data_IF_649504078317
#
_entry.id   IF_649504078317
#
_cell.length_a   1.000
_cell.length_b   1.000
_cell.length_c   1.000
_cell.angle_alpha   90.00
_cell.angle_beta   90.00
_cell.angle_gamma   90.00
#
_symmetry.space_group_name_H-M   'P 1'
#
loop_
_entity.id
_entity.type
_entity.pdbx_description
1 polymer ?
#
# COMPACT_ATOMS: atom_id res chain seq x y z
N UNK A 1 -15.66 -12.59 8.71
CA UNK A 1 -14.93 -13.33 10.13
C UNK A 1 -15.49 -12.47 10.92
N UNK A 2 -15.03 -11.44 11.29
CA UNK A 2 -15.59 -9.77 12.51
C UNK A 2 -17.42 -10.25 12.67
N UNK A 3 -17.78 -10.25 11.78
CA UNK A 3 -19.38 -10.41 11.33
C UNK A 3 -20.40 -11.48 12.48
N UNK A 4 -19.38 -12.90 11.71
CA UNK A 4 -19.85 -13.90 12.81
C UNK A 4 -19.49 -13.98 14.06
N UNK A 5 -18.50 -13.40 14.42
CA UNK A 5 -18.34 -13.26 16.34
C UNK A 5 -18.56 -11.86 16.54
N UNK A 6 -19.32 -11.38 15.91
CA UNK A 6 -20.06 -10.38 16.35
C UNK A 6 -21.78 -10.36 16.47
N UNK A 7 -21.85 -11.74 15.97
CA UNK A 7 -23.36 -12.45 15.75
C UNK A 7 -23.28 -13.06 17.05
N UNK A 8 -22.14 -13.34 18.06
CA UNK A 8 -22.21 -13.62 19.06
C UNK A 8 -22.12 -12.78 20.46
N UNK A 9 -22.71 -11.32 19.81
CA UNK A 9 -22.83 -10.36 20.95
C UNK A 9 -24.39 -10.08 20.74
N UNK A 10 -24.80 -8.60 21.84
CA UNK A 10 -25.90 -8.48 21.68
C UNK A 10 -26.69 -7.75 20.33
N UNK A 11 -27.56 -8.17 20.14
CA UNK A 11 -28.67 -7.96 18.89
C UNK A 11 -28.36 -6.42 18.21
N UNK A 12 -28.76 -5.82 18.94
CA UNK A 12 -28.34 -4.19 18.78
C UNK A 12 -26.71 -3.64 18.45
N UNK A 13 -25.67 -4.02 19.30
CA UNK A 13 -24.74 -4.14 18.36
C UNK A 13 -23.97 -4.63 17.12
N UNK A 14 -24.89 -6.24 16.92
CA UNK A 14 -24.50 -6.29 15.88
C UNK A 14 -25.57 -5.80 14.39
N UNK A 15 -26.56 -5.34 14.76
CA UNK A 15 -27.32 -4.37 13.84
C UNK A 15 -26.90 -2.81 13.42
N UNK A 16 -25.87 -2.28 14.64
CA UNK A 16 -25.12 -1.56 14.20
C UNK A 16 -23.65 -1.38 13.66
N UNK A 17 -23.22 -3.29 13.98
CA UNK A 17 -22.00 -2.97 13.12
C UNK A 17 -22.58 -3.47 11.49
N UNK A 18 -23.39 -4.28 11.01
CA UNK A 18 -24.00 -4.36 10.02
C UNK A 18 -24.36 -3.60 9.13
N UNK A 19 -24.89 -1.85 10.02
CA UNK A 19 -25.27 -1.09 8.99
C UNK A 19 -24.27 -0.08 8.32
N UNK A 20 -22.96 -0.15 9.49
CA UNK A 20 -21.94 0.84 9.36
C UNK A 20 -20.80 -0.21 8.02
N UNK A 21 -21.22 -1.55 8.16
CA UNK A 21 -20.17 -2.60 7.36
C UNK A 21 -20.82 -2.50 5.84
N UNK A 22 -22.04 -1.89 5.73
CA UNK A 22 -22.87 -1.55 4.34
C UNK A 22 -22.07 -0.34 3.95
N UNK A 23 -22.54 0.63 4.72
CA UNK A 23 -21.71 1.84 4.32
C UNK A 23 -20.54 1.63 3.52
N UNK A 24 -19.49 1.21 4.31
CA UNK A 24 -18.03 0.55 4.15
C UNK A 24 -18.01 0.14 2.68
N UNK A 25 -19.22 -0.95 2.53
CA UNK A 25 -18.85 -1.88 1.36
C UNK A 25 -19.02 -0.93 0.38
N UNK A 26 -19.81 -0.10 -0.13
CA UNK A 26 -20.63 1.17 -0.99
C UNK A 26 -18.96 1.66 -1.07
N UNK A 27 -18.33 2.32 -0.22
CA UNK A 27 -16.98 3.13 -0.59
C UNK A 27 -16.00 2.44 -0.75
N UNK A 28 -15.77 1.11 -0.26
CA UNK A 28 -14.80 -0.18 -1.26
C UNK A 28 -15.00 -0.38 -2.05
N UNK A 29 -16.52 -0.45 -3.12
CA UNK A 29 -16.52 -0.97 -4.37
C UNK A 29 -16.08 0.58 -5.24
N UNK A 30 -16.50 1.96 -4.84
CA UNK A 30 -15.80 3.29 -5.56
C UNK A 30 -14.08 3.05 -5.39
N UNK A 31 -13.48 2.53 -4.47
CA UNK A 31 -12.28 2.70 -4.43
C UNK A 31 -11.66 1.89 -5.26
N UNK A 32 -12.13 0.36 -5.33
CA UNK A 32 -11.85 -1.00 -5.74
C UNK A 32 -11.43 -0.82 -7.28
N UNK A 33 -12.67 -0.35 -8.19
CA UNK A 33 -12.74 0.88 -9.08
C UNK A 33 -11.90 1.49 -9.79
N UNK A 34 -10.96 2.56 -8.84
CA UNK A 34 -10.07 3.29 -9.19
C UNK A 34 -8.47 2.65 -8.72
N UNK A 35 -8.28 1.76 -7.98
CA UNK A 35 -7.28 0.56 -8.01
C UNK A 35 -7.10 -0.30 -9.25
N UNK A 36 -8.45 -0.69 -9.92
CA UNK A 36 -7.86 -1.28 -11.06
C UNK A 36 -7.81 -0.30 -12.51
N UNK A 37 -8.41 1.19 -12.35
CA UNK A 37 -7.53 1.97 -12.91
C UNK A 37 -6.09 2.42 -12.90
N UNK A 38 -5.87 2.36 -11.82
CA UNK A 38 -4.59 2.49 -11.41
C UNK A 38 -3.23 1.51 -11.66
N UNK A 39 -3.79 0.46 -11.79
CA UNK A 39 -3.43 -0.85 -12.34
C UNK A 39 -2.94 -1.25 -13.76
N UNK A 40 -4.10 -0.60 -14.58
CA UNK A 40 -3.76 -0.53 -15.60
C UNK A 40 -2.75 0.50 -16.08
N UNK A 41 -2.85 1.97 -15.19
CA UNK A 41 -2.18 2.69 -15.60
C UNK A 41 -0.62 2.44 -15.41
N UNK A 42 -0.53 2.30 -14.19
CA UNK A 42 1.17 1.53 -14.40
C UNK A 42 1.51 0.32 -15.50
N UNK A 43 0.59 -0.50 -15.83
CA UNK A 43 0.82 -1.66 -16.46
C UNK A 43 0.94 -1.09 -17.71
N UNK A 44 0.41 -0.56 -18.23
CA UNK A 44 0.75 0.27 -19.74
C UNK A 44 2.14 1.05 -20.00
N UNK A 45 2.13 1.76 -18.58
CA UNK A 45 3.61 2.28 -18.79
C UNK A 45 4.91 1.49 -18.79
N UNK A 46 4.59 0.53 -18.00
CA UNK A 46 5.79 -0.56 -17.91
C UNK A 46 5.63 -1.43 -19.06
N UNK A 47 4.71 -1.86 -19.52
CA UNK A 47 4.37 -2.38 -20.93
C UNK A 47 5.27 -1.46 -22.18
N UNK A 48 4.99 -0.23 -22.47
CA UNK A 48 5.36 0.67 -22.96
C UNK A 48 7.39 1.23 -23.26
N UNK A 49 8.14 0.81 -21.62
CA UNK A 49 9.14 0.98 -21.72
C UNK A 49 9.19 2.16 -20.69
N UNK A 50 8.36 2.71 -20.79
CA UNK A 50 8.66 4.18 -20.11
C UNK A 50 8.55 3.93 -18.70
N UNK A 51 9.65 3.71 -17.73
CA UNK A 51 9.66 3.28 -16.23
C UNK A 51 9.82 4.47 -15.80
N UNK A 52 10.06 5.71 -16.18
CA UNK A 52 10.10 6.98 -15.82
C UNK A 52 8.45 7.51 -15.56
N UNK A 53 7.88 7.58 -16.62
CA UNK A 53 6.23 7.40 -16.30
C UNK A 53 5.63 6.40 -15.50
N UNK A 54 6.00 5.03 -15.39
CA UNK A 54 5.52 4.46 -14.12
C UNK A 54 5.48 4.76 -12.52
N UNK A 55 6.91 5.07 -12.88
CA UNK A 55 7.22 5.89 -11.50
C UNK A 55 6.19 6.98 -10.68
N UNK A 56 6.21 7.82 -11.91
CA UNK A 56 5.42 8.88 -11.63
C UNK A 56 3.71 8.42 -11.58
N UNK A 57 3.31 7.96 -12.21
CA UNK A 57 2.19 7.37 -12.21
C UNK A 57 1.35 7.10 -10.67
N UNK A 58 2.55 6.15 -10.15
CA UNK A 58 2.58 5.45 -9.21
C UNK A 58 2.40 6.76 -7.65
N UNK A 59 3.69 7.57 -7.70
CA UNK A 59 3.57 8.61 -6.98
C UNK A 59 2.29 9.54 -7.36
N UNK A 60 1.65 9.91 -8.35
CA UNK A 60 0.45 10.75 -8.37
C UNK A 60 -0.75 9.67 -7.69
N UNK A 61 -0.64 8.42 -7.99
CA UNK A 61 -1.97 7.19 -7.39
C UNK A 61 -2.06 7.59 -5.43
N UNK A 62 -0.31 7.15 -4.77
CA UNK A 62 -0.45 7.58 -3.95
C UNK A 62 -0.54 8.97 -3.15
N UNK A 63 -0.15 9.97 -3.55
CA UNK A 63 -0.55 11.65 -3.60
C UNK A 63 -2.37 11.71 -3.43
N UNK A 64 -2.63 11.43 -4.29
CA UNK A 64 -4.69 11.07 -4.72
C UNK A 64 -4.88 10.69 -3.67
N UNK A 65 -5.04 9.22 -3.74
CA UNK A 65 -5.29 7.99 -2.85
C UNK A 65 -5.21 8.22 -1.01
N UNK A 66 -4.14 9.12 -0.77
CA UNK A 66 -3.92 9.80 0.28
C UNK A 66 -5.02 10.71 0.77
N UNK A 67 -4.93 11.90 -0.06
CA UNK A 67 -6.28 13.11 -0.22
C UNK A 67 -7.65 12.59 -0.29
N UNK A 68 -7.89 11.17 -1.35
CA UNK A 68 -9.05 10.70 -1.55
C UNK A 68 -9.30 10.38 0.39
N UNK A 69 -8.94 9.13 0.35
CA UNK A 69 -9.07 8.23 1.80
C UNK A 69 -9.62 9.71 3.12
N UNK A 70 -8.34 11.02 3.21
CA UNK A 70 -8.71 12.28 4.01
C UNK A 70 -10.24 12.64 3.71
N UNK A 71 -10.77 12.86 2.78
CA UNK A 71 -11.81 13.21 1.95
C UNK A 71 -12.64 12.43 2.40
N UNK A 72 -12.97 11.43 2.33
CA UNK A 72 -13.82 10.25 2.58
C UNK A 72 -13.71 10.46 4.28
N UNK A 73 -12.61 10.25 4.94
CA UNK A 73 -12.80 9.86 6.47
C UNK A 73 -13.35 11.45 7.02
N UNK A 74 -13.18 12.84 6.43
CA UNK A 74 -13.84 13.88 6.73
C UNK A 74 -15.16 13.69 6.75
N UNK A 75 -15.77 13.17 5.19
CA UNK A 75 -16.65 13.14 5.08
C UNK A 75 -18.13 11.89 6.39
N UNK A 76 -17.09 10.79 6.44
CA UNK A 76 -17.65 9.78 7.31
C UNK A 76 -18.47 10.57 9.07
N UNK A 77 -16.86 11.40 9.42
CA UNK A 77 -17.04 11.95 10.50
C UNK A 77 -18.11 13.21 10.44
N UNK A 78 -18.18 14.09 9.23
CA UNK A 78 -19.48 15.14 9.39
C UNK A 78 -20.32 14.56 9.10
N UNK A 79 -21.01 13.09 8.21
CA UNK A 79 -21.87 12.41 8.92
C UNK A 79 -22.84 11.73 9.26
N UNK A 80 -21.64 11.68 10.49
CA UNK A 80 -21.44 10.45 11.88
C UNK A 80 -23.20 10.18 12.35
N UNK A 81 -23.89 11.73 12.41
CA UNK A 81 -25.17 11.43 12.97
C UNK A 81 -26.15 11.20 12.53
N UNK A 82 -25.88 11.05 10.60
CA UNK A 82 -27.43 10.88 9.71
C UNK A 82 -26.58 9.66 9.24
N UNK A 83 -25.52 9.46 8.80
CA UNK A 83 -25.68 7.92 8.38
C UNK A 83 -26.33 6.73 9.23
N UNK A 84 -26.73 6.59 10.72
CA UNK A 84 -27.16 5.55 11.37
C UNK A 84 -28.74 5.62 11.20
N UNK A 85 -29.25 7.09 10.77
CA UNK A 85 -30.50 7.14 10.85
C UNK A 85 -30.93 6.67 9.40
N UNK A 86 -30.59 6.55 8.47
CA UNK A 86 -30.62 6.08 7.26
C UNK A 86 -30.95 4.58 7.23
N UNK A 87 -30.44 3.77 8.52
CA UNK A 87 -30.69 2.61 8.59
C UNK A 87 -31.61 1.49 9.47
N UNK A 88 -31.51 2.51 10.62
CA UNK A 88 -32.64 2.34 11.73
C UNK A 88 -33.33 3.03 12.25
N UNK A 89 -34.46 3.43 13.04
CA UNK A 89 -35.39 4.37 13.54
C UNK A 89 -34.77 3.84 15.30
N UNK A 90 -34.23 2.74 15.31
CA UNK A 90 -34.44 2.42 16.88
C UNK A 90 -32.97 3.51 17.45
N UNK A 91 -33.39 4.12 18.47
CA UNK A 91 -32.12 5.20 19.11
C UNK A 91 -31.16 4.28 19.74
N UNK A 92 -31.43 3.07 20.40
CA UNK A 92 -30.42 2.36 20.92
C UNK A 92 -29.22 1.93 19.94
N UNK A 93 -29.59 2.01 18.23
CA UNK A 93 -28.80 0.76 17.43
C UNK A 93 -27.83 1.99 16.79
N UNK A 94 -29.13 3.38 16.76
CA UNK A 94 -28.44 4.68 16.64
C UNK A 94 -27.11 5.19 17.31
N UNK A 95 -27.64 5.18 18.33
CA UNK A 95 -26.56 5.91 19.39
C UNK A 95 -25.36 5.05 19.17
N UNK A 96 -25.45 3.36 19.29
CA UNK A 96 -24.28 2.80 19.03
C UNK A 96 -23.24 3.01 17.72
N UNK A 97 -24.13 3.21 16.50
CA UNK A 97 -23.50 3.46 15.48
C UNK A 97 -22.50 4.32 15.47
N UNK A 98 -23.04 5.46 15.99
CA UNK A 98 -22.72 6.99 15.70
C UNK A 98 -21.34 6.61 17.02
N UNK A 99 -21.51 5.84 18.12
CA UNK A 99 -20.12 5.96 18.91
C UNK A 99 -18.74 4.95 17.86
N UNK A 100 -19.52 4.31 16.91
CA UNK A 100 -18.87 3.83 16.17
C UNK A 100 -17.89 4.36 15.12
N UNK A 101 -18.78 5.44 14.25
CA UNK A 101 -18.48 6.08 13.02
C UNK A 101 -17.42 6.62 13.19
N UNK A 102 -16.80 7.30 14.44
CA UNK A 102 -15.27 7.56 13.87
C UNK A 102 -14.18 6.66 13.99
N UNK A 103 -14.62 5.48 14.49
CA UNK A 103 -13.32 4.35 14.25
C UNK A 103 -13.20 3.77 12.64
N UNK A 104 -15.04 4.08 12.66
CA UNK A 104 -14.61 3.17 10.82
C UNK A 104 -14.31 4.16 9.99
N UNK A 105 -14.00 5.78 10.31
CA UNK A 105 -13.34 6.40 10.01
C UNK A 105 -12.07 6.41 9.76
N UNK A 106 -11.33 6.05 10.82
CA UNK A 106 -9.93 5.82 10.96
C UNK A 106 -9.86 4.46 9.48
N UNK A 107 -10.55 3.22 10.11
CA UNK A 107 -10.32 2.21 9.35
C UNK A 107 -10.70 1.91 7.61
N UNK A 108 -11.55 3.00 7.68
CA UNK A 108 -11.30 3.03 5.87
C UNK A 108 -10.61 4.31 5.43
N UNK A 109 -9.78 4.81 6.15
CA UNK A 109 -8.50 5.58 6.16
C UNK A 109 -7.72 4.84 5.44
N UNK A 110 -6.74 4.20 6.20
CA UNK A 110 -6.09 2.86 5.95
C UNK A 110 -6.45 1.86 4.80
N UNK A 111 -7.81 1.52 4.99
CA UNK A 111 -8.28 0.62 3.92
C UNK A 111 -8.68 1.01 2.76
N UNK A 112 -8.63 2.31 2.19
CA UNK A 112 -8.66 3.57 0.88
C UNK A 112 -6.93 2.70 0.54
N UNK A 113 -6.16 3.57 1.71
CA UNK A 113 -4.55 3.72 1.18
C UNK A 113 -4.38 2.40 1.13
N UNK A 114 -4.39 1.12 1.40
CA UNK A 114 -4.09 0.18 1.11
C UNK A 114 -4.55 -0.43 -0.11
N UNK A 115 -5.87 -0.31 -0.24
CA UNK A 115 -6.63 -0.86 -2.14
C UNK A 115 -5.54 -0.04 -3.40
N UNK A 116 -5.24 1.32 -2.87
CA UNK A 116 -4.77 2.43 -3.45
C UNK A 116 -3.40 1.51 -3.85
N UNK A 117 -2.24 1.19 -3.23
CA UNK A 117 -1.30 0.37 -3.40
C UNK A 117 -0.98 -0.67 -3.61
N UNK A 118 -2.43 -1.35 -3.91
CA UNK A 118 -2.56 -2.98 -4.43
C UNK A 118 -2.94 -2.97 -5.55
N UNK A 119 -3.33 -1.79 -5.86
CA UNK A 119 -3.59 -1.52 -7.31
C UNK A 119 -2.23 -1.14 -8.21
N UNK A 120 -1.38 -0.36 -7.67
CA UNK A 120 -0.09 -0.52 -7.92
C UNK A 120 0.93 -1.68 -8.39
N UNK A 121 0.82 -2.25 -7.19
CA UNK A 121 1.32 -3.98 -7.19
C UNK A 121 1.12 -4.55 -7.98
N UNK A 122 -0.48 -4.48 -8.44
CA UNK A 122 -1.55 -5.59 -9.43
C UNK A 122 -0.87 -5.13 -10.71
N UNK A 123 -0.07 -3.68 -10.70
CA UNK A 123 0.30 -3.25 -12.07
C UNK A 123 1.88 -3.43 -13.07
N UNK A 124 2.13 -3.78 -11.18
CA UNK A 124 3.60 -4.03 -11.81
C UNK A 124 3.98 -5.74 -11.51
N UNK A 125 2.71 -6.35 -11.24
CA UNK A 125 2.90 -7.62 -11.31
C UNK A 125 3.31 -8.73 -9.78
N UNK A 126 3.13 -7.47 -8.89
CA UNK A 126 3.46 -8.14 -7.50
C UNK A 126 2.49 -8.71 -6.87
N UNK A 127 1.35 -9.25 -7.51
CA UNK A 127 0.20 -9.83 -6.58
C UNK A 127 0.60 -10.61 -5.95
N UNK A 128 1.46 -11.72 -6.10
CA UNK A 128 1.89 -13.19 -4.64
C UNK A 128 2.67 -12.15 -3.80
N UNK A 129 3.12 -11.42 -3.94
CA UNK A 129 3.64 -10.26 -2.24
C UNK A 129 2.26 -10.03 -2.23
N UNK A 130 1.59 -9.44 -2.45
CA UNK A 130 0.50 -8.64 -2.25
C UNK A 130 -0.49 -9.56 -1.37
N UNK A 131 -0.58 -10.95 -1.92
CA UNK A 131 -1.58 -11.80 -1.36
C UNK A 131 -0.45 -12.54 -0.01
N UNK A 132 0.76 -12.80 0.07
CA UNK A 132 1.14 -13.53 0.99
C UNK A 132 1.32 -12.28 2.65
N UNK A 133 1.84 -11.27 2.19
CA UNK A 133 1.83 -10.19 3.31
C UNK A 133 0.22 -9.42 3.75
N UNK A 134 -0.46 -9.75 2.98
CA UNK A 134 -2.21 -10.05 3.45
C UNK A 134 -2.76 -11.22 3.87
N UNK A 135 -2.35 -12.00 3.63
CA UNK A 135 -2.15 -12.93 4.66
C UNK A 135 -1.94 -13.24 5.98
N UNK A 136 -0.83 -12.74 5.55
CA UNK A 136 0.70 -12.66 6.89
C UNK A 136 -0.17 -11.40 8.43
N UNK A 137 -0.38 -10.51 7.51
CA UNK A 137 -0.75 -8.96 8.08
C UNK A 137 -2.26 -9.28 8.61
N UNK A 138 -3.39 -9.73 7.92
CA UNK A 138 -4.31 -10.14 8.10
C UNK A 138 -4.72 -10.82 9.46
N UNK A 139 -4.11 -12.14 8.82
CA UNK A 139 -4.54 -13.33 9.19
C UNK A 139 -3.57 -14.04 10.60
N UNK A 140 -2.33 -13.52 10.60
CA UNK A 140 -1.31 -14.09 11.66
C UNK A 140 -1.22 -13.08 12.48
N UNK A 141 -1.15 -11.81 12.11
CA UNK A 141 -1.19 -10.41 13.16
C UNK A 141 -2.57 -9.85 13.37
N UNK A 142 -3.41 -9.50 12.68
CA UNK A 142 -4.89 -8.75 12.71
C UNK A 142 -5.74 -9.44 13.21
N UNK A 143 -6.10 -11.10 13.11
CA UNK A 143 -6.88 -11.57 13.27
C UNK A 143 -6.39 -12.44 14.69
N UNK A 144 -5.42 -12.76 15.37
CA UNK A 144 -5.05 -12.95 17.05
C UNK A 144 -5.46 -11.63 17.69
N UNK A 145 -4.82 -10.14 17.14
CA UNK A 145 -4.99 -9.49 18.27
C UNK A 145 -6.43 -8.85 18.27
N UNK A 146 -7.07 -8.99 16.95
CA UNK A 146 -8.95 -8.69 17.33
C UNK A 146 -9.88 -9.97 18.21
N UNK A 147 -9.00 -11.14 18.11
CA UNK A 147 -9.74 -12.10 18.64
C UNK A 147 -9.39 -12.14 20.69
N UNK A 148 -7.80 -12.10 20.46
CA UNK A 148 -7.27 -11.19 21.87
C UNK A 148 -8.33 -10.13 22.77
N UNK A 149 -8.38 -9.13 21.99
CA UNK A 149 -9.27 -7.81 22.37
C UNK A 149 -10.41 -8.08 22.83
N UNK A 150 -11.11 -8.67 21.34
CA UNK A 150 -12.44 -8.57 21.53
C UNK A 150 -13.01 -9.88 22.78
N UNK A 151 -12.30 -11.12 23.33
CA UNK A 151 -12.40 -11.86 24.51
C UNK A 151 -11.39 -11.55 25.67
N UNK A 152 -10.40 -10.94 25.74
CA UNK A 152 -9.93 -10.39 27.32
C UNK A 152 -9.73 -9.22 27.37
N UNK A 153 -10.71 -8.19 26.67
CA UNK A 153 -10.72 -7.13 26.96
C UNK A 153 -12.23 -6.77 27.58
N UNK A 154 -12.71 -5.87 28.31
CA UNK A 154 -14.35 -5.58 28.34
C UNK A 154 -14.52 -4.51 26.69
N UNK A 155 -13.61 -4.33 25.65
CA UNK A 155 -13.81 -3.39 24.30
C UNK A 155 -14.14 -4.55 23.71
N UNK A 156 -14.85 -6.10 23.89
CA UNK A 156 -16.17 -6.36 22.78
C UNK A 156 -16.10 -6.53 21.25
N UNK A 157 -16.45 -5.60 21.21
CA UNK A 157 -16.82 -5.32 19.27
C UNK A 157 -15.52 -4.13 18.72
N UNK A 158 -14.97 -3.12 20.25
CA UNK A 158 -14.62 -2.29 19.40
C UNK A 158 -13.19 -2.95 19.84
N UNK A 159 -12.87 -3.80 20.46
CA UNK A 159 -11.35 -4.52 20.01
C UNK A 159 -11.26 -5.13 18.66
N UNK A 160 -12.17 -5.98 18.16
CA UNK A 160 -12.37 -6.03 16.93
C UNK A 160 -11.87 -5.33 15.97
N UNK A 161 -12.52 -4.16 16.36
CA UNK A 161 -11.83 -3.07 14.93
C UNK A 161 -10.21 -2.30 15.22
N UNK A 162 -10.09 -2.51 16.00
CA UNK A 162 -8.68 -2.12 16.88
C UNK A 162 -7.73 -2.90 16.47
N UNK A 163 -7.89 -4.17 16.24
CA UNK A 163 -7.37 -5.42 15.85
C UNK A 163 -7.50 -5.40 14.18
N UNK A 164 -8.31 -5.30 13.65
CA UNK A 164 -8.77 -4.94 12.39
C UNK A 164 -7.83 -3.42 11.83
N UNK A 165 -7.91 -2.52 12.57
CA UNK A 165 -6.90 -1.40 12.19
C UNK A 165 -5.34 -1.84 12.08
N UNK A 166 -4.88 -2.31 13.40
CA UNK A 166 -3.58 -3.11 13.35
C UNK A 166 -2.97 -3.83 12.25
N UNK A 167 -3.54 -4.77 11.82
CA UNK A 167 -3.54 -5.46 10.36
C UNK A 167 -3.28 -4.29 9.52
N UNK A 168 -4.65 -3.49 9.28
CA UNK A 168 -4.74 -2.81 8.20
C UNK A 168 -3.47 -1.71 8.33
N UNK A 169 -2.73 -1.28 9.11
CA UNK A 169 -1.68 -0.70 9.72
C UNK A 169 0.09 -1.18 8.86
N UNK A 170 -0.14 -2.42 8.98
CA UNK A 170 1.29 -3.04 8.32
C UNK A 170 0.87 -3.50 7.28
N UNK A 171 0.25 -3.91 6.71
CA UNK A 171 -0.14 -3.94 5.56
C UNK A 171 0.20 -2.73 4.74
N UNK A 172 -0.22 -1.94 5.43
CA UNK A 172 -0.19 0.21 4.81
C UNK A 172 1.11 0.20 4.61
N UNK A 173 2.12 -0.16 6.04
CA UNK A 173 3.67 -0.01 6.00
C UNK A 173 4.14 -0.89 5.22
N UNK A 174 3.93 -1.99 5.17
CA UNK A 174 4.78 -3.44 4.05
C UNK A 174 4.71 -2.80 2.76
N UNK A 175 3.13 -2.47 2.22
CA UNK A 175 3.00 -2.18 1.17
C UNK A 175 3.77 -0.74 0.28
N UNK A 176 4.06 0.52 1.20
CA UNK A 176 4.33 1.37 1.15
C UNK A 176 5.96 1.15 1.39
N UNK A 177 6.81 0.16 1.92
CA UNK A 177 8.12 -0.23 1.64
C UNK A 177 8.19 -0.33 0.23
N UNK A 178 7.73 -1.83 0.33
CA UNK A 178 7.98 -2.17 -1.27
C UNK A 178 7.59 -1.62 -2.26
N UNK A 179 6.72 -0.47 -2.20
CA UNK A 179 6.48 0.84 -3.92
C UNK A 179 7.89 1.57 -3.74
N UNK A 180 8.16 2.17 -2.66
CA UNK A 180 9.89 2.40 -2.73
C UNK A 180 10.75 2.03 -2.87
N UNK A 181 10.85 0.19 -2.86
CA UNK A 181 12.17 -0.59 -3.34
C UNK A 181 12.46 -0.88 -4.53
N UNK A 182 10.85 -0.68 -5.38
CA UNK A 182 10.73 -0.92 -6.99
C UNK A 182 11.97 -0.49 -7.90
N UNK A 183 12.40 -0.87 -8.47
CA UNK A 183 13.38 -0.86 -9.67
C UNK A 183 12.50 -0.72 -10.37
N UNK A 184 12.15 0.57 -10.62
CA UNK A 184 11.39 0.34 -12.18
C UNK A 184 11.53 0.32 -13.35
N UNK A 185 13.16 -0.26 -13.82
CA UNK A 185 14.08 0.08 -15.08
C UNK A 185 13.92 -1.68 -15.28
N UNK A 186 13.95 -2.54 -13.87
CA UNK A 186 14.49 -3.78 -14.12
C UNK A 186 12.65 -4.46 -13.73
N UNK A 187 11.29 -3.86 -13.62
CA UNK A 187 10.44 -4.15 -13.53
C UNK A 187 9.73 -4.00 -15.37
N UNK A 188 10.22 -2.89 -15.62
CA UNK A 188 10.11 -2.31 -17.13
C UNK A 188 10.54 -3.43 -18.13
N UNK A 189 11.53 -4.55 -18.18
CA UNK A 189 12.50 -5.47 -18.86
C UNK A 189 11.74 -6.13 -18.46
N UNK A 190 11.08 -6.63 -17.53
CA UNK A 190 10.75 -8.15 -16.64
C UNK A 190 9.04 -7.85 -17.79
N UNK A 191 8.03 -6.60 -17.47
CA UNK A 191 6.97 -6.71 -18.03
C UNK A 191 7.10 -6.58 -19.59
N UNK A 192 7.76 -6.36 -20.34
CA UNK A 192 8.51 -6.44 -22.00
C UNK A 192 8.27 -7.89 -22.15
N UNK A 193 9.65 -8.43 -21.25
CA UNK A 193 10.09 -9.72 -22.10
C UNK A 193 8.55 -10.59 -21.48
N UNK A 194 7.88 -10.57 -20.87
CA UNK A 194 6.71 -10.90 -20.14
C UNK A 194 5.43 -11.16 -21.76
N UNK A 195 5.80 -9.87 -22.17
CA UNK A 195 4.32 -9.50 -23.34
C UNK A 195 5.64 -9.97 -24.71
N UNK A 196 6.38 -10.84 -24.62
CA UNK A 196 7.15 -11.23 -25.95
C UNK A 196 7.54 -10.29 -26.90
N UNK A 197 7.92 -9.30 -26.11
CA UNK A 197 8.96 -7.94 -27.12
C UNK A 197 10.14 -8.30 -27.25
N UNK A 198 10.73 -9.12 -27.69
CA UNK A 198 12.25 -9.25 -28.19
C UNK A 198 12.63 -7.34 -28.27
N UNK A 199 13.72 -7.56 -26.57
CA UNK A 199 14.68 -6.14 -26.40
C UNK A 199 15.96 -6.74 -26.99
N UNK A 200 16.37 -6.22 -28.44
CA UNK A 200 17.01 -5.74 -29.16
C UNK A 200 18.67 -5.85 -28.31
N UNK A 201 18.43 -4.29 -27.54
CA UNK A 201 19.46 -3.88 -26.65
C UNK A 201 19.74 -4.91 -25.24
N UNK A 202 19.49 -6.40 -25.22
CA UNK A 202 19.40 -7.52 -23.93
C UNK A 202 20.57 -8.20 -24.60
N UNK A 203 21.25 -8.02 -25.40
CA UNK A 203 22.22 -8.70 -26.09
C UNK A 203 23.42 -8.11 -25.39
N UNK A 204 23.79 -7.62 -25.07
CA UNK A 204 24.49 -6.91 -23.78
C UNK A 204 24.20 -7.54 -22.42
N UNK A 205 23.39 -8.02 -22.25
CA UNK A 205 22.64 -8.64 -20.67
C UNK A 205 22.77 -10.17 -20.73
N UNK A 206 22.38 -10.19 -21.79
CA UNK A 206 22.51 -12.32 -21.88
C UNK A 206 23.96 -12.24 -22.69
N UNK A 207 25.05 -11.35 -23.39
CA UNK A 207 26.35 -11.77 -23.50
C UNK A 207 26.82 -11.13 -21.97
N UNK A 208 26.42 -10.26 -21.05
CA UNK A 208 26.90 -10.30 -20.03
C UNK A 208 26.70 -11.57 -19.07
N UNK A 209 26.06 -12.17 -18.98
CA UNK A 209 25.69 -13.39 -18.19
C UNK A 209 26.37 -14.92 -18.49
N UNK A 210 26.99 -14.74 -20.21
CA UNK A 210 27.38 -15.95 -20.72
C UNK A 210 28.48 -15.22 -20.91
N UNK A 211 29.53 -14.15 -20.90
CA UNK A 211 30.50 -13.64 -20.60
C UNK A 211 30.94 -13.79 -19.35
N UNK A 212 30.38 -13.36 -18.30
CA UNK A 212 30.48 -13.36 -17.03
C UNK A 212 30.72 -15.13 -16.59
N UNK A 213 29.78 -16.00 -17.35
CA UNK A 213 30.73 -17.11 -16.92
C UNK A 213 31.44 -17.33 -17.61
N UNK A 214 31.98 -17.09 -18.60
CA UNK A 214 33.41 -17.52 -19.56
C UNK A 214 34.06 -16.62 -18.98
N UNK A 215 33.94 -15.21 -18.34
CA UNK A 215 35.02 -14.79 -17.43
C UNK A 215 35.46 -15.02 -15.86
N UNK A 216 34.44 -15.59 -15.77
CA UNK A 216 34.83 -16.46 -13.86
C UNK A 216 35.38 -17.28 -14.60
N UNK A 217 35.66 -18.36 -15.32
CA UNK A 217 37.31 -18.72 -15.82
C UNK A 217 38.70 -18.12 -16.30
N UNK A 218 38.18 -16.76 -17.47
CA UNK A 218 39.32 -16.04 -17.20
C UNK A 218 40.40 -15.02 -16.23
N UNK A 219 39.20 -15.24 -15.54
CA UNK A 219 39.79 -13.89 -14.37
C UNK A 219 40.45 -15.25 -13.38
N UNK A 220 40.56 -16.14 -13.13
CA UNK A 220 41.63 -16.85 -12.62
C UNK A 220 43.16 -16.96 -13.38
N UNK A 221 43.43 -16.61 -14.51
CA UNK A 221 44.46 -16.34 -15.35
C UNK A 221 44.92 -14.52 -15.55
N UNK A 222 43.85 -13.76 -15.59
CA UNK A 222 44.29 -11.90 -15.98
C UNK A 222 44.06 -11.84 -13.95
N UNK A 223 44.45 -11.77 -13.06
CA UNK A 223 44.55 -11.22 -11.93
C UNK A 223 46.21 -10.76 -11.76
N UNK A 224 47.21 -11.09 -12.70
CA UNK A 224 48.29 -10.76 -12.68
C UNK A 224 48.50 -9.57 -13.50
N UNK A 225 47.72 -8.63 -14.40
CA UNK A 225 48.55 -7.73 -15.68
C UNK A 225 47.14 -6.81 -15.37
N UNK A 226 47.75 -5.60 -14.77
CA UNK A 226 47.46 -3.96 -15.04
C UNK A 226 46.15 -3.17 -14.71
N UNK A 227 46.22 -2.72 -13.60
CA UNK A 227 47.17 -2.04 -12.60
C UNK A 227 47.42 -0.83 -13.95
N UNK A 228 46.60 0.33 -14.71
CA UNK A 228 46.99 1.25 -15.59
C UNK A 228 46.08 1.99 -16.27
N UNK A 229 45.31 3.28 -15.93
CA UNK A 229 44.20 4.14 -15.90
C UNK A 229 43.81 4.41 -17.40
N UNK A 230 42.79 4.42 -17.53
CA UNK A 230 42.32 5.85 -18.97
C UNK A 230 40.90 5.57 -19.25
N UNK A 231 40.03 5.98 -18.33
CA UNK A 231 38.79 5.80 -19.04
C UNK A 231 38.21 7.36 -18.38
N UNK A 232 37.91 7.88 -17.06
CA UNK A 232 37.70 8.93 -16.42
C UNK A 232 36.97 10.12 -16.51
N UNK A 233 36.61 10.19 -17.41
CA UNK A 233 36.90 12.14 -17.81
C UNK A 233 35.53 12.44 -18.57
N UNK A 234 34.64 11.39 -19.66
CA UNK A 234 33.93 11.43 -20.47
C UNK A 234 32.80 11.22 -20.04
N UNK A 235 32.53 10.34 -19.08
CA UNK A 235 31.19 10.04 -18.29
C UNK A 235 30.75 10.26 -17.23
N UNK A 236 31.60 11.75 -16.74
CA UNK A 236 31.05 12.35 -15.22
C UNK A 236 29.99 13.84 -15.66
N UNK A 237 29.92 13.99 -16.65
CA UNK A 237 29.15 15.73 -17.13
C UNK A 237 27.83 15.30 -17.74
N UNK A 238 27.23 14.24 -18.06
CA UNK A 238 26.31 14.12 -18.82
C UNK A 238 25.12 12.96 -17.15
N UNK A 239 25.78 12.61 -16.85
CA UNK A 239 25.40 11.62 -15.53
C UNK A 239 25.44 12.45 -14.32
N UNK A 240 26.21 13.17 -13.72
CA UNK A 240 26.03 14.30 -13.30
C UNK A 240 24.46 15.34 -12.98
N UNK A 241 23.97 15.57 -14.38
CA UNK A 241 22.92 16.26 -14.56
C UNK A 241 21.75 15.58 -14.60
N UNK A 242 21.99 14.40 -14.85
CA UNK A 242 20.62 13.27 -14.93
C UNK A 242 20.63 12.85 -13.13
N UNK A 243 21.92 12.60 -12.54
CA UNK A 243 21.71 11.88 -11.46
C UNK A 243 21.23 13.51 -10.35
N UNK A 244 21.56 14.58 -10.67
CA UNK A 244 21.33 15.92 -9.79
C UNK A 244 19.66 15.61 -9.83
N UNK A 245 19.12 15.97 -10.96
CA UNK A 245 17.29 15.46 -10.95
C UNK A 245 16.87 14.71 -10.24
N UNK A 246 17.52 13.31 -10.41
CA UNK A 246 16.87 12.37 -10.02
C UNK A 246 17.05 12.04 -8.59
N UNK A 247 18.12 12.52 -7.49
CA UNK A 247 18.36 12.58 -6.57
C UNK A 247 17.51 13.59 -6.00
N UNK A 248 17.22 14.59 -6.11
CA UNK A 248 16.03 16.10 -5.86
C UNK A 248 14.57 15.33 -6.09
N UNK A 249 14.52 14.44 -6.90
CA UNK A 249 13.01 14.31 -6.83
C UNK A 249 12.89 12.64 -6.05
N UNK A 250 13.97 11.79 -6.01
CA UNK A 250 14.44 10.99 -4.43
C UNK A 250 14.25 11.03 -3.28
N UNK A 251 14.83 12.49 -3.16
CA UNK A 251 14.49 13.05 -1.71
C UNK A 251 12.99 13.47 -1.26
N UNK A 252 12.14 14.22 -2.40
CA UNK A 252 10.92 14.38 -2.02
C UNK A 252 10.33 13.48 -1.72
N UNK A 253 10.21 12.37 -2.60
CA UNK A 253 9.41 10.89 -2.78
C UNK A 253 9.51 10.20 -1.13
N UNK A 254 10.62 10.04 -1.11
CA UNK A 254 11.48 9.71 0.51
C UNK A 254 10.37 10.37 1.25
N UNK A 255 10.51 11.84 1.65
CA UNK A 255 10.16 12.64 2.47
C UNK A 255 8.46 12.52 2.63
N UNK A 256 7.60 12.48 1.35
CA UNK A 256 6.29 12.07 1.42
C UNK A 256 5.59 11.01 1.76
N UNK A 257 6.41 9.82 1.33
CA UNK A 257 6.12 8.83 1.74
C UNK A 257 6.44 8.64 3.59
N UNK A 258 7.35 8.61 3.46
CA UNK A 258 7.67 8.67 5.24
C UNK A 258 7.01 9.65 6.02
N UNK A 259 6.18 11.24 5.56
CA UNK A 259 5.69 11.69 6.50
C UNK A 259 4.09 10.98 6.38
N UNK A 260 3.81 10.08 5.37
CA UNK A 260 2.63 9.41 5.25
C UNK A 260 2.85 8.30 6.53
N UNK A 261 3.74 7.74 6.06
CA UNK A 261 3.79 6.87 6.99
C UNK A 261 3.82 7.03 8.79
N UNK A 262 4.70 8.24 8.55
CA UNK A 262 4.79 9.20 10.65
C UNK A 262 3.38 9.40 10.27
N UNK A 263 2.31 9.80 9.91
CA UNK A 263 0.79 10.46 9.80
C UNK A 263 0.21 8.81 10.20
N UNK A 264 0.69 7.66 9.19
CA UNK A 264 -0.01 6.72 9.17
C UNK A 264 0.10 6.32 10.52
N UNK A 265 1.23 6.14 11.48
CA UNK A 265 1.69 5.71 13.06
C UNK A 265 1.09 6.32 13.78
N UNK A 266 1.04 8.09 13.69
CA UNK A 266 0.21 9.05 14.91
C UNK A 266 -0.85 8.92 14.81
N UNK A 267 -2.02 8.67 13.40
CA UNK A 267 -3.04 8.56 13.27
C UNK A 267 -3.56 7.46 14.08
N UNK A 268 -2.62 6.30 14.13
CA UNK A 268 -2.48 5.03 15.00
C UNK A 268 -2.98 5.05 16.12
N UNK A 269 -1.63 6.08 16.82
CA UNK A 269 -1.60 6.65 17.81
C UNK A 269 -2.41 7.51 18.44
N UNK A 270 -2.98 8.23 18.07
CA UNK A 270 -4.56 9.46 18.21
C UNK A 270 -5.51 8.04 18.06
N UNK A 271 -5.95 7.66 17.32
CA UNK A 271 -6.85 6.58 17.96
C UNK A 271 -6.78 5.48 18.76
N UNK A 272 -5.64 5.27 19.70
CA UNK A 272 -5.91 4.78 21.10
C UNK A 272 -5.93 5.92 21.90
N UNK A 273 -5.85 7.19 21.10
CA UNK A 273 -5.71 8.38 22.96
C UNK A 273 -7.04 8.99 22.59
N UNK A 274 -7.83 8.80 21.58
CA UNK A 274 -9.48 9.49 21.23
C UNK A 274 -10.19 8.37 22.29
N UNK A 275 -10.16 7.17 22.09
CA UNK A 275 -10.67 6.08 23.29
C UNK A 275 -10.79 6.25 24.94
N UNK A 276 -9.36 6.62 25.11
CA UNK A 276 -8.73 6.22 26.79
C UNK A 276 -10.23 7.69 27.31
N UNK A 277 -10.24 8.78 26.49
CA UNK A 277 -10.47 10.08 26.83
C UNK A 277 -11.93 9.83 26.68
N UNK A 278 -12.63 9.24 26.30
CA UNK A 278 -14.26 9.24 25.97
C UNK A 278 -14.78 7.83 27.47
#
# INVERSE_FOLDING_TARGET
MTTFFTGLTSKTELAAYASLFIVGLMITGVVFGMSVAVSMRVGIHLGAGNSDQANVSSRVTIGFGFCFAVVIAVLLISLKDVIPHFFSNNEAVVSMATSFTPLLAIFKFFEIYQIMCTGILRGIGFQTFGAVVNFIGSFLIGFPVALSLMLASPLRVAGAWFGTIAGAVVLCVAFSIRINTVDWKQESIKARKRAGIIIENTAWIVNDEAENMQLGDQTREIKDYRSFDTSAQSGIVSSNSAMSSATHDLGVYSKVVTLVIVSLIFAGGLSLRLYVNV
#
